data_IF_717243089746
#
_entry.id   IF_717243089746
#
_cell.length_a   1.000
_cell.length_b   1.000
_cell.length_c   1.000
_cell.angle_alpha   90.00
_cell.angle_beta   90.00
_cell.angle_gamma   90.00
#
_symmetry.space_group_name_H-M   'P 1'
#
loop_
_entity.id
_entity.type
_entity.pdbx_description
1 polymer ?
#
# COMPACT_ATOMS: atom_id res chain seq x y z
N UNK A 1 -60.66 -36.52 33.44
CA UNK A 1 -59.01 -36.05 32.83
C UNK A 1 -58.75 -34.59 32.28
N UNK A 2 -58.18 -33.61 32.89
CA UNK A 2 -58.29 -32.70 32.54
C UNK A 2 -56.65 -32.43 31.90
N UNK A 3 -56.55 -32.19 30.44
CA UNK A 3 -55.48 -31.84 29.97
C UNK A 3 -55.26 -29.86 29.44
N UNK A 4 -54.69 -29.12 30.04
CA UNK A 4 -54.53 -28.08 30.00
C UNK A 4 -53.83 -27.59 28.94
N UNK A 5 -54.06 -27.55 27.58
CA UNK A 5 -53.13 -27.06 26.34
C UNK A 5 -52.86 -25.68 26.38
N UNK A 6 -51.65 -25.66 27.36
CA UNK A 6 -50.43 -24.34 27.25
C UNK A 6 -50.05 -24.02 25.77
N UNK A 7 -50.59 -22.65 25.09
CA UNK A 7 -50.22 -21.92 24.08
C UNK A 7 -48.50 -21.41 24.42
N UNK A 8 -47.58 -22.16 24.02
CA UNK A 8 -46.24 -20.83 24.03
C UNK A 8 -46.30 -20.45 22.94
N UNK A 9 -46.66 -18.70 22.87
CA UNK A 9 -46.03 -17.83 21.88
C UNK A 9 -44.14 -17.63 21.88
N UNK A 10 -43.76 -18.36 21.15
CA UNK A 10 -42.63 -18.04 20.56
C UNK A 10 -42.52 -16.80 19.98
N UNK A 11 -42.14 -15.37 20.63
CA UNK A 11 -41.72 -14.36 20.22
C UNK A 11 -40.48 -14.20 19.25
N UNK A 12 -40.41 -14.27 18.61
CA UNK A 12 -39.11 -14.59 17.28
C UNK A 12 -38.80 -12.84 17.54
N UNK A 13 -37.67 -13.28 18.70
CA UNK A 13 -36.70 -11.32 18.78
C UNK A 13 -35.86 -11.28 17.16
N UNK A 14 -36.89 -10.54 16.53
CA UNK A 14 -35.89 -10.06 15.73
C UNK A 14 -34.32 -9.08 15.71
N UNK A 15 -34.02 -9.31 16.21
CA UNK A 15 -32.46 -8.72 16.66
C UNK A 15 -31.93 -7.59 15.42
N UNK A 16 -32.64 -6.35 14.84
CA UNK A 16 -32.42 -5.81 14.05
C UNK A 16 -30.92 -5.39 14.29
N UNK A 17 -29.63 -6.63 13.89
CA UNK A 17 -28.61 -5.48 13.87
C UNK A 17 -28.64 -4.31 12.18
N UNK A 18 -28.44 -3.41 13.26
CA UNK A 18 -27.85 -2.19 12.62
C UNK A 18 -26.98 -1.99 11.71
N UNK A 19 -27.00 -2.54 10.21
CA UNK A 19 -26.00 -2.37 9.65
C UNK A 19 -24.74 -1.11 9.38
N UNK A 20 -23.94 -1.25 10.15
CA UNK A 20 -23.22 0.01 10.58
C UNK A 20 -22.67 0.57 9.09
N UNK A 21 -22.50 1.56 9.10
CA UNK A 21 -22.96 2.87 8.42
C UNK A 21 -22.16 2.36 6.77
N UNK A 22 -22.60 2.31 6.05
CA UNK A 22 -22.64 2.37 4.71
C UNK A 22 -22.87 3.13 3.94
N UNK A 23 -22.27 4.28 4.27
CA UNK A 23 -22.81 5.93 4.07
C UNK A 23 -21.00 6.65 4.34
N UNK A 24 -21.13 7.82 2.92
CA UNK A 24 -19.67 8.43 3.04
C UNK A 24 -19.67 9.31 4.11
N UNK A 25 -20.67 9.55 5.51
CA UNK A 25 -20.48 10.24 6.14
C UNK A 25 -19.27 10.28 7.12
N UNK A 26 -18.99 9.61 6.84
CA UNK A 26 -17.36 9.67 7.24
C UNK A 26 -16.24 10.32 6.74
N UNK A 27 -16.58 11.00 5.89
CA UNK A 27 -15.78 12.00 5.18
C UNK A 27 -15.53 13.35 5.57
N UNK A 28 -14.65 14.20 6.06
CA UNK A 28 -14.07 15.29 6.47
C UNK A 28 -15.12 16.39 5.93
N UNK A 29 -15.57 16.53 6.02
CA UNK A 29 -16.41 18.40 6.15
C UNK A 29 -16.11 19.61 6.64
N UNK A 30 -15.64 20.68 6.22
CA UNK A 30 -15.79 20.59 4.59
C UNK A 30 -14.73 20.15 4.52
N UNK A 31 -14.35 19.32 3.39
CA UNK A 31 -13.39 18.95 2.12
C UNK A 31 -12.52 20.28 2.46
N UNK A 32 -10.86 20.05 2.24
CA UNK A 32 -9.80 20.80 1.76
C UNK A 32 -8.59 20.50 0.45
N UNK A 33 -9.10 21.08 -0.67
CA UNK A 33 -8.63 20.49 -1.72
C UNK A 33 -7.23 21.38 -1.77
N UNK A 34 -7.24 22.13 -0.92
CA UNK A 34 -5.80 23.40 -1.08
C UNK A 34 -4.77 23.63 0.05
N UNK A 35 -3.66 23.80 0.26
CA UNK A 35 -2.87 23.98 1.48
C UNK A 35 -2.94 22.70 2.00
N UNK A 36 -3.24 22.46 3.46
CA UNK A 36 -3.74 20.84 4.05
C UNK A 36 -4.92 20.02 3.39
N UNK A 37 -4.80 19.15 2.61
CA UNK A 37 -5.31 18.53 2.47
C UNK A 37 -6.44 17.77 2.91
N UNK A 38 -7.93 17.26 2.92
CA UNK A 38 -8.63 16.47 3.59
C UNK A 38 -8.35 15.09 2.64
N UNK A 39 -8.38 15.39 1.02
CA UNK A 39 -8.39 14.38 0.06
C UNK A 39 -7.93 15.09 -1.13
N UNK A 40 -7.14 13.97 -1.88
CA UNK A 40 -6.69 13.89 -3.48
C UNK A 40 -7.11 12.66 -4.03
N UNK A 41 -7.24 13.44 -5.91
CA UNK A 41 -7.59 12.36 -6.57
C UNK A 41 -6.81 12.09 -7.60
N UNK A 42 -5.82 10.92 -8.01
CA UNK A 42 -5.05 11.01 -9.05
C UNK A 42 -6.14 10.58 -10.35
N UNK A 43 -6.07 11.09 -11.54
CA UNK A 43 -7.17 10.92 -13.01
C UNK A 43 -6.28 10.23 -13.94
N UNK A 44 -6.78 9.94 -14.81
CA UNK A 44 -6.09 9.16 -15.68
C UNK A 44 -5.23 8.76 -15.87
N UNK A 45 -4.91 8.08 -14.76
CA UNK A 45 -3.82 7.10 -14.09
C UNK A 45 -3.30 5.82 -15.41
N UNK A 46 -4.00 5.10 -16.20
CA UNK A 46 -3.86 4.34 -16.91
C UNK A 46 -2.88 4.67 -17.88
N UNK A 47 -2.21 3.72 -18.24
CA UNK A 47 -0.96 4.03 -19.46
C UNK A 47 -1.17 2.87 -20.10
N UNK A 48 -1.05 2.94 -21.84
CA UNK A 48 -0.11 2.05 -22.81
C UNK A 48 1.45 2.30 -22.89
N UNK A 49 1.94 1.46 -22.76
CA UNK A 49 3.41 1.43 -22.19
C UNK A 49 4.36 -0.05 -22.03
N UNK A 50 5.66 0.26 -21.70
CA UNK A 50 6.54 -0.98 -21.48
C UNK A 50 7.18 -0.29 -20.35
N UNK A 51 7.36 -1.33 -19.40
CA UNK A 51 8.46 -1.57 -18.61
C UNK A 51 9.50 -2.26 -18.02
N UNK A 52 10.42 -2.27 -17.54
CA UNK A 52 11.59 -3.88 -17.96
C UNK A 52 11.12 -4.61 -16.78
N UNK A 53 10.28 -5.44 -16.73
CA UNK A 53 10.06 -6.59 -15.36
C UNK A 53 11.69 -7.35 -15.36
N UNK A 54 11.72 -7.46 -14.50
CA UNK A 54 12.96 -8.43 -14.00
C UNK A 54 12.55 -10.15 -14.75
N UNK A 55 13.34 -10.80 -14.65
CA UNK A 55 13.18 -11.78 -14.94
C UNK A 55 14.06 -12.99 -14.41
N UNK A 56 15.53 -12.43 -13.94
CA UNK A 56 16.18 -13.12 -13.50
C UNK A 56 16.94 -12.44 -12.50
N UNK A 57 17.60 -12.67 -11.50
CA UNK A 57 18.65 -12.44 -10.89
C UNK A 57 20.06 -13.04 -10.30
N UNK A 58 21.11 -12.42 -11.09
CA UNK A 58 22.37 -13.45 -11.24
C UNK A 58 23.50 -13.46 -9.78
N UNK A 59 23.36 -14.15 -8.62
CA UNK A 59 23.53 -13.76 -7.83
C UNK A 59 24.95 -12.63 -7.61
N UNK A 60 26.04 -13.45 -8.18
CA UNK A 60 27.38 -12.58 -8.23
C UNK A 60 27.82 -14.19 -6.97
N UNK A 61 29.46 -13.85 -6.80
CA UNK A 61 30.05 -14.85 -6.09
C UNK A 61 30.95 -13.61 -4.81
N UNK A 62 31.31 -14.10 -3.62
CA UNK A 62 32.30 -13.52 -2.84
C UNK A 62 33.42 -12.82 -3.00
N UNK A 63 34.29 -12.07 -3.21
CA UNK A 63 33.29 -10.66 -1.76
C UNK A 63 32.55 -9.69 -3.57
N UNK A 64 32.85 -9.81 -4.30
CA UNK A 64 32.35 -8.90 -5.20
C UNK A 64 31.24 -9.43 -6.17
N UNK A 65 30.37 -8.17 -6.73
CA UNK A 65 29.16 -8.45 -7.12
C UNK A 65 29.81 -7.82 -8.84
N UNK A 66 30.72 -8.94 -9.40
CA UNK A 66 31.32 -8.69 -10.81
C UNK A 66 30.75 -9.11 -12.03
N UNK A 67 29.18 -9.57 -11.67
CA UNK A 67 28.63 -9.99 -12.97
C UNK A 67 28.01 -8.71 -13.37
N UNK A 68 27.90 -8.45 -14.99
CA UNK A 68 27.09 -7.64 -15.37
C UNK A 68 26.51 -8.00 -16.87
N UNK A 69 24.97 -7.89 -17.07
CA UNK A 69 24.15 -7.31 -15.61
C UNK A 69 23.70 -8.52 -15.04
N UNK A 70 23.81 -8.26 -14.07
CA UNK A 70 23.84 -8.95 -12.69
C UNK A 70 21.71 -9.00 -12.64
N UNK A 71 20.85 -7.78 -13.24
CA UNK A 71 19.80 -7.86 -13.01
C UNK A 71 19.19 -8.39 -14.68
N UNK A 72 18.71 -9.13 -15.23
CA UNK A 72 18.57 -9.80 -15.80
C UNK A 72 16.40 -8.89 -16.25
N UNK A 73 16.52 -7.94 -17.17
CA UNK A 73 15.42 -7.92 -17.71
C UNK A 73 14.48 -8.33 -18.80
N UNK A 74 13.07 -8.14 -18.83
CA UNK A 74 12.35 -7.81 -20.40
C UNK A 74 11.22 -6.92 -20.08
N UNK A 75 11.02 -6.47 -21.00
CA UNK A 75 10.17 -5.71 -21.75
C UNK A 75 8.77 -6.38 -21.37
N UNK A 76 8.06 -5.54 -20.20
CA UNK A 76 6.76 -6.24 -20.66
C UNK A 76 5.32 -4.86 -21.07
N UNK A 77 4.92 -4.97 -21.80
CA UNK A 77 3.70 -4.46 -21.70
C UNK A 77 2.65 -4.11 -21.28
N UNK A 78 2.38 -3.01 -21.39
CA UNK A 78 1.33 -2.73 -20.11
C UNK A 78 0.00 -1.89 -20.69
N UNK A 79 -1.12 -2.00 -20.67
CA UNK A 79 -2.32 -1.37 -21.21
C UNK A 79 -3.16 -1.26 -20.33
N UNK A 80 -4.50 -0.31 -20.16
CA UNK A 80 -5.85 0.14 -19.94
C UNK A 80 -5.38 0.73 -18.28
N UNK A 81 -6.72 1.21 -17.83
CA UNK A 81 -6.96 1.91 -16.82
C UNK A 81 -6.30 1.51 -15.74
N UNK A 82 -5.91 2.63 -14.95
CA UNK A 82 -4.67 1.76 -13.76
C UNK A 82 -3.11 1.28 -14.18
N UNK A 83 -2.96 1.16 -15.25
CA UNK A 83 -1.46 0.12 -15.62
C UNK A 83 -0.47 0.97 -15.31
N UNK A 84 0.70 0.62 -14.87
CA UNK A 84 0.73 -0.76 -14.61
C UNK A 84 0.05 -0.75 -12.41
N UNK A 85 -0.67 0.17 -12.30
CA UNK A 85 -1.16 0.09 -10.85
C UNK A 85 -1.98 -1.14 -10.39
N UNK A 86 -2.77 -1.42 -11.77
CA UNK A 86 -3.95 -2.30 -11.84
C UNK A 86 -3.04 -4.08 -11.56
N UNK A 87 -1.67 -4.19 -11.67
CA UNK A 87 -1.33 -5.13 -11.09
C UNK A 87 -0.86 -5.12 -9.29
N UNK A 88 -0.07 -6.68 -9.30
CA UNK A 88 0.11 -6.78 -7.84
C UNK A 88 0.55 -5.77 -7.26
N UNK A 89 0.02 -5.22 -5.94
CA UNK A 89 0.75 -3.90 -5.27
C UNK A 89 1.26 -4.21 -3.91
N UNK A 90 2.10 -4.16 -3.57
CA UNK A 90 2.46 -4.23 -1.99
C UNK A 90 1.96 -2.78 -1.29
N UNK A 91 1.60 -2.46 -0.21
CA UNK A 91 1.97 -1.26 0.76
C UNK A 91 2.70 -1.33 1.97
N UNK A 92 4.02 -0.26 1.63
CA UNK A 92 5.12 -0.22 2.59
C UNK A 92 4.72 0.77 3.65
N UNK A 93 5.62 0.75 4.48
CA UNK A 93 5.57 1.98 5.93
C UNK A 93 7.04 1.79 6.31
N UNK A 94 7.50 2.52 6.37
CA UNK A 94 8.34 3.57 7.52
C UNK A 94 8.41 4.21 8.84
N UNK A 95 9.06 3.93 9.11
CA UNK A 95 9.32 4.75 10.62
C UNK A 95 9.51 5.88 11.14
N UNK A 96 9.69 6.84 11.78
CA UNK A 96 8.59 6.05 13.18
C UNK A 96 7.09 6.45 12.52
N UNK A 97 6.21 5.47 12.91
CA UNK A 97 4.65 4.77 12.70
C UNK A 97 4.27 4.10 13.86
N UNK A 98 3.16 4.38 14.01
CA UNK A 98 1.94 3.68 14.78
C UNK A 98 1.31 3.50 14.11
N UNK A 99 1.33 1.71 13.53
CA UNK A 99 0.21 1.31 12.67
C UNK A 99 -1.48 0.68 13.75
N UNK A 100 -2.47 1.25 13.68
CA UNK A 100 -3.50 0.57 14.76
C UNK A 100 -4.17 -0.47 13.89
N UNK A 101 -4.54 -0.38 13.17
CA UNK A 101 -5.99 -1.15 11.73
C UNK A 101 -5.41 -1.08 10.50
N UNK A 102 -5.27 -2.28 9.80
CA UNK A 102 -5.18 -2.23 8.27
C UNK A 102 -6.67 -3.05 8.10
N UNK A 103 -7.07 -2.80 6.74
CA UNK A 103 -8.33 -3.65 6.25
C UNK A 103 -7.82 -3.44 4.57
N UNK A 104 -7.84 -4.23 3.70
CA UNK A 104 -7.81 -4.26 2.45
C UNK A 104 -9.48 -4.75 1.69
N UNK A 105 -9.73 -3.93 0.63
CA UNK A 105 -10.97 -4.70 0.41
C UNK A 105 -11.07 -4.59 -1.25
N UNK A 106 -11.50 -5.42 -1.56
CA UNK A 106 -11.90 -5.87 -3.37
C UNK A 106 -12.63 -6.41 -3.73
N UNK A 107 -12.92 -5.79 -4.94
CA UNK A 107 -14.30 -6.37 -6.25
C UNK A 107 -13.96 -7.44 -6.69
N UNK A 108 -15.39 -8.27 -6.75
CA UNK A 108 -14.92 -9.68 -7.37
C UNK A 108 -14.62 -9.58 -8.88
N UNK A 109 -15.41 -7.97 -9.86
CA UNK A 109 -14.41 -7.71 -10.97
C UNK A 109 -14.75 -6.22 -10.86
N UNK A 110 -14.25 -5.50 -12.12
CA UNK A 110 -14.24 -4.16 -11.85
C UNK A 110 -15.52 -3.14 -12.10
N UNK A 111 -16.85 -3.98 -12.08
CA UNK A 111 -18.29 -3.52 -11.83
C UNK A 111 -18.81 -3.99 -11.01
N UNK A 112 -18.30 -5.16 -10.08
CA UNK A 112 -19.15 -5.41 -9.11
C UNK A 112 -19.73 -3.96 -7.85
N UNK A 113 -21.00 -4.31 -7.50
CA UNK A 113 -21.83 -4.04 -6.79
C UNK A 113 -21.21 -3.74 -5.47
N UNK A 114 -20.30 -4.68 -4.95
CA UNK A 114 -19.97 -4.99 -3.31
C UNK A 114 -18.08 -5.13 -3.74
N UNK A 115 -17.25 -4.21 -2.82
CA UNK A 115 -16.32 -4.39 -2.26
C UNK A 115 -16.20 -5.64 -1.08
N UNK A 116 -15.50 -6.77 -0.92
CA UNK A 116 -15.23 -7.27 0.44
C UNK A 116 -13.79 -7.29 1.06
N UNK A 117 -13.48 -7.40 2.07
CA UNK A 117 -12.70 -7.36 2.81
C UNK A 117 -11.93 -8.87 2.56
N UNK A 118 -10.49 -8.53 2.09
CA UNK A 118 -9.90 -9.56 1.85
C UNK A 118 -8.53 -10.26 2.82
N UNK A 119 -8.36 -8.97 3.36
CA UNK A 119 -7.23 -8.79 4.37
C UNK A 119 -7.65 -7.93 5.49
N UNK A 120 -6.90 -8.36 6.71
CA UNK A 120 -7.37 -7.54 7.96
C UNK A 120 -6.47 -7.60 9.02
N UNK A 121 -5.86 -6.44 9.90
CA UNK A 121 -4.94 -6.89 10.97
C UNK A 121 -5.58 -5.64 11.96
N UNK A 122 -5.57 -6.01 13.04
CA UNK A 122 -5.54 -5.16 14.48
C UNK A 122 -4.27 -5.05 15.36
N UNK A 123 -3.63 -4.01 15.87
CA UNK A 123 -2.55 -4.37 16.59
C UNK A 123 -2.99 -4.71 17.68
N UNK A 124 -1.87 -5.60 17.84
CA UNK A 124 -1.68 -7.08 18.82
C UNK A 124 -2.82 -7.91 18.91
N UNK A 125 -3.10 -8.13 17.41
CA UNK A 125 -3.68 -9.57 16.59
C UNK A 125 -3.13 -10.06 16.40
N UNK A 126 -3.48 -11.35 15.83
CA UNK A 126 -2.86 -12.10 14.63
C UNK A 126 -3.78 -11.43 13.11
N UNK A 127 -3.19 -11.13 12.06
CA UNK A 127 -3.55 -10.59 10.41
C UNK A 127 -4.62 -11.70 10.29
N UNK A 128 -5.48 -11.46 9.38
CA UNK A 128 -6.03 -12.35 8.50
C UNK A 128 -5.65 -11.95 7.02
N UNK A 129 -5.08 -12.94 6.23
CA UNK A 129 -4.76 -12.91 4.65
C UNK A 129 -4.02 -11.63 4.88
N UNK A 130 -2.80 -11.64 5.66
CA UNK A 130 -1.50 -10.68 5.41
C UNK A 130 -0.83 -11.01 6.17
N UNK A 131 0.52 -10.82 5.77
CA UNK A 131 2.07 -11.14 6.31
C UNK A 131 2.05 -10.13 6.66
N UNK A 132 3.54 -9.42 7.56
CA UNK A 132 4.40 -7.91 7.85
C UNK A 132 5.55 -8.86 6.99
N UNK A 133 6.44 -8.07 5.85
CA UNK A 133 7.86 -8.03 5.74
C UNK A 133 8.52 -7.15 5.54
N UNK A 134 10.07 -7.62 5.61
CA UNK A 134 10.08 -6.64 5.71
C UNK A 134 11.63 -6.89 4.21
N UNK A 135 13.04 -6.03 4.46
CA UNK A 135 14.27 -6.60 3.08
C UNK A 135 15.26 -6.64 4.40
N UNK A 136 15.34 -7.56 5.33
CA UNK A 136 16.44 -8.21 5.85
C UNK A 136 16.72 -9.75 5.52
N UNK A 137 16.15 -10.43 4.43
CA UNK A 137 16.58 -11.56 4.15
C UNK A 137 17.86 -12.09 3.96
N UNK A 138 18.28 -12.89 3.98
CA UNK A 138 19.48 -13.99 4.18
C UNK A 138 19.37 -15.03 5.40
N UNK A 139 19.09 -14.85 6.52
CA UNK A 139 19.53 -15.01 7.66
C UNK A 139 18.15 -16.12 8.22
N UNK A 140 17.49 -16.04 8.53
CA UNK A 140 15.97 -16.29 9.07
C UNK A 140 14.74 -16.81 7.99
N UNK A 141 14.67 -15.74 6.91
CA UNK A 141 14.09 -15.71 6.38
C UNK A 141 14.72 -15.61 5.12
N UNK A 142 13.83 -15.56 3.67
CA UNK A 142 14.37 -14.66 2.47
C UNK A 142 16.24 -15.34 2.12
N UNK A 143 16.82 -14.61 1.27
CA UNK A 143 18.00 -15.12 0.64
C UNK A 143 18.79 -13.85 0.50
N UNK A 144 20.37 -13.83 0.85
CA UNK A 144 21.06 -12.40 0.40
C UNK A 144 21.91 -13.40 -0.88
N UNK A 145 22.41 -12.76 -1.79
CA UNK A 145 23.38 -12.76 -2.57
C UNK A 145 24.07 -11.64 -2.86
N UNK A 146 25.22 -11.50 -3.47
CA UNK A 146 25.98 -10.55 -3.53
C UNK A 146 25.98 -9.21 -4.34
N UNK A 147 24.91 -9.71 -5.14
CA UNK A 147 24.93 -8.94 -6.65
C UNK A 147 23.07 -8.06 -6.31
N UNK A 148 22.59 -9.07 -5.01
CA UNK A 148 21.25 -8.67 -5.30
C UNK A 148 20.80 -8.29 -3.83
N UNK A 149 21.91 -8.20 -2.90
CA UNK A 149 21.74 -8.17 -1.67
C UNK A 149 20.69 -8.63 -0.89
N UNK A 150 20.17 -8.60 0.15
CA UNK A 150 19.04 -8.86 0.97
C UNK A 150 17.97 -8.73 0.04
N UNK A 151 17.07 -10.33 0.15
CA UNK A 151 15.65 -10.18 -0.54
C UNK A 151 14.88 -9.54 0.71
N UNK A 152 13.44 -9.43 0.13
CA UNK A 152 12.51 -9.42 1.41
C UNK A 152 12.39 -10.87 2.17
N UNK A 153 11.57 -10.65 3.54
CA UNK A 153 12.22 -11.77 5.17
C UNK A 153 10.71 -11.46 5.65
N UNK A 154 10.31 -12.74 6.50
CA UNK A 154 9.23 -12.58 7.49
C UNK A 154 9.44 -11.58 8.33
N UNK A 155 8.85 -10.33 8.68
CA UNK A 155 9.28 -9.15 9.66
C UNK A 155 8.83 -10.05 11.09
N UNK A 156 9.62 -10.04 12.23
CA UNK A 156 9.58 -10.37 13.56
C UNK A 156 8.31 -9.39 14.25
N UNK A 157 7.74 -9.44 15.74
CA UNK A 157 6.93 -8.71 15.88
C UNK A 157 7.31 -7.70 16.74
N UNK A 158 8.09 -7.57 16.70
CA UNK A 158 8.56 -5.84 16.33
C UNK A 158 9.19 -5.30 15.78
N UNK A 159 8.95 -5.38 14.19
CA UNK A 159 9.59 -5.08 12.48
C UNK A 159 11.03 -4.98 12.61
N UNK A 160 11.87 -4.90 13.68
CA UNK A 160 13.26 -4.82 14.03
C UNK A 160 14.03 -5.59 12.71
N UNK A 161 13.21 -6.98 12.75
CA UNK A 161 14.30 -8.20 12.35
C UNK A 161 13.39 -9.00 11.71
N UNK A 162 14.14 -10.09 11.19
CA UNK A 162 13.49 -10.94 10.47
C UNK A 162 12.61 -12.15 11.03
N UNK A 163 12.20 -12.78 10.93
CA UNK A 163 11.97 -14.33 11.60
C UNK A 163 11.76 -15.42 10.74
N UNK A 164 11.29 -16.23 11.24
CA UNK A 164 11.39 -18.08 10.27
C UNK A 164 10.45 -18.19 9.40
N UNK A 165 9.01 -17.59 10.12
CA UNK A 165 7.70 -18.18 9.59
C UNK A 165 6.70 -16.62 9.64
N UNK A 166 5.93 -16.45 8.62
CA UNK A 166 4.73 -15.33 8.61
C UNK A 166 4.38 -15.23 9.82
N UNK A 167 4.04 -14.10 10.27
CA UNK A 167 3.71 -13.27 11.82
C UNK A 167 3.99 -15.04 12.80
N UNK A 168 4.82 -14.99 12.81
CA UNK A 168 5.30 -15.97 13.95
C UNK A 168 5.29 -14.79 15.39
N UNK A 169 5.32 -13.95 14.97
CA UNK A 169 4.97 -12.92 16.29
C UNK A 169 4.09 -12.27 16.20
N UNK A 170 3.32 -11.55 17.39
CA UNK A 170 1.76 -10.56 17.12
C UNK A 170 2.70 -9.44 16.83
N UNK A 171 2.30 -8.60 15.99
CA UNK A 171 2.71 -7.13 15.92
C UNK A 171 2.19 -6.48 16.60
N UNK A 172 2.97 -5.38 17.72
CA UNK A 172 2.16 -4.24 18.13
C UNK A 172 1.92 -3.24 17.58
N UNK A 173 2.18 -3.09 16.41
CA UNK A 173 2.11 -1.69 15.59
C UNK A 173 2.92 -0.87 15.35
N UNK A 174 4.01 -0.61 16.53
CA UNK A 174 5.31 0.49 16.53
C UNK A 174 6.34 -0.26 15.67
N UNK A 175 6.17 1.13 14.45
CA UNK A 175 7.23 1.08 13.68
C UNK A 175 8.38 2.14 14.09
N UNK A 176 9.37 1.81 14.21
CA UNK A 176 10.49 2.62 14.71
C UNK A 176 11.46 3.57 13.31
N UNK A 177 12.08 4.53 13.49
CA UNK A 177 12.80 5.67 13.00
C UNK A 177 13.53 4.97 11.81
N UNK A 178 14.54 3.47 12.23
CA UNK A 178 15.53 2.80 11.43
C UNK A 178 14.85 1.82 10.42
N UNK A 179 13.47 1.40 10.64
CA UNK A 179 13.22 0.27 9.81
C UNK A 179 11.86 0.31 8.95
N UNK A 180 11.68 -0.12 8.11
CA UNK A 180 10.91 -0.59 6.75
C UNK A 180 9.99 -1.72 7.42
N UNK A 181 9.05 -1.98 6.88
CA UNK A 181 7.73 -3.13 6.47
C UNK A 181 7.13 -2.89 5.24
N UNK A 182 6.39 -4.23 5.07
CA UNK A 182 5.77 -4.27 3.75
C UNK A 182 4.54 -5.10 4.04
N UNK A 183 3.09 -4.98 3.75
CA UNK A 183 2.60 -5.89 3.69
C UNK A 183 2.14 -6.95 2.48
N UNK A 184 1.70 -7.89 2.50
CA UNK A 184 1.46 -8.89 1.67
C UNK A 184 0.38 -10.00 1.41
N UNK A 185 -0.32 -10.54 0.82
CA UNK A 185 -1.04 -11.49 0.87
C UNK A 185 -0.81 -12.62 1.80
N UNK A 186 -1.76 -13.38 2.58
CA UNK A 186 -0.90 -14.61 3.02
C UNK A 186 -0.11 -16.20 1.81
N UNK A 187 -0.53 -15.36 0.52
CA UNK A 187 -0.55 -16.38 -0.30
C UNK A 187 1.01 -16.30 -0.70
N UNK A 188 1.41 -17.70 -0.71
CA UNK A 188 3.07 -17.33 -1.43
C UNK A 188 3.08 -17.69 -2.67
N UNK A 189 4.67 -17.17 -3.36
CA UNK A 189 4.52 -17.28 -4.66
C UNK A 189 4.91 -18.82 -5.04
N UNK A 190 5.27 -19.72 -3.67
CA UNK A 190 5.66 -21.01 -4.36
C UNK A 190 4.19 -21.94 -3.68
N UNK A 191 3.64 -21.45 -3.56
CA UNK A 191 1.62 -22.61 -3.67
C UNK A 191 1.04 -21.38 -5.18
N UNK A 192 1.54 -20.30 -5.99
CA UNK A 192 0.95 -19.97 -6.78
C UNK A 192 2.32 -19.08 -7.59
N UNK A 193 2.38 -19.63 -8.79
CA UNK A 193 3.88 -18.49 -9.34
C UNK A 193 3.38 -17.34 -9.53
N UNK A 194 4.23 -16.14 -8.58
CA UNK A 194 3.90 -14.66 -8.67
C UNK A 194 4.28 -14.40 -9.98
N UNK A 195 3.84 -12.97 -10.96
CA UNK A 195 4.35 -12.40 -12.11
C UNK A 195 5.75 -12.63 -11.73
N UNK A 196 6.56 -12.40 -13.20
CA UNK A 196 7.95 -12.12 -13.15
C UNK A 196 8.88 -12.97 -11.47
N UNK A 197 9.82 -12.42 -11.67
CA UNK A 197 10.89 -12.99 -10.73
C UNK A 197 10.69 -12.48 -9.58
N UNK A 198 10.78 -13.66 -8.63
CA UNK A 198 11.02 -13.67 -7.38
C UNK A 198 11.79 -14.55 -6.64
N UNK A 199 12.41 -14.15 -5.67
CA UNK A 199 13.28 -15.04 -4.62
C UNK A 199 13.08 -14.77 -3.31
N UNK A 200 13.66 -16.27 -2.59
CA UNK A 200 13.53 -15.97 -0.93
C UNK A 200 12.18 -16.39 -0.93
N UNK A 201 12.17 -15.68 0.24
CA UNK A 201 10.46 -15.54 0.64
C UNK A 201 9.69 -14.36 -0.04
N UNK A 202 8.77 -14.97 -0.82
CA UNK A 202 7.75 -14.24 -1.38
C UNK A 202 6.53 -14.28 -1.66
N UNK A 203 5.57 -13.22 -1.22
CA UNK A 203 4.13 -13.55 -1.18
C UNK A 203 3.26 -12.96 -2.35
N UNK A 204 2.03 -13.03 -2.93
CA UNK A 204 1.33 -12.37 -3.39
C UNK A 204 1.14 -11.01 -2.89
N UNK A 205 0.57 -10.15 -3.82
CA UNK A 205 -0.26 -8.87 -3.54
C UNK A 205 -1.45 -8.47 -3.94
N UNK A 206 -2.40 -7.32 -3.80
CA UNK A 206 -3.11 -7.04 -4.04
C UNK A 206 -3.58 -6.27 -5.54
N UNK A 207 -3.96 -7.33 -6.74
CA UNK A 207 -4.02 -6.90 -7.93
C UNK A 207 -5.50 -6.18 -8.07
N UNK A 208 -5.61 -5.38 -9.30
CA UNK A 208 -7.26 -4.56 -9.73
C UNK A 208 -7.48 -3.69 -9.06
N UNK A 209 -9.03 -3.60 -9.05
CA UNK A 209 -9.68 -2.53 -8.17
C UNK A 209 -9.17 -2.80 -6.74
N UNK A 210 -9.12 -2.01 -5.79
CA UNK A 210 -8.47 -2.37 -4.37
C UNK A 210 -8.75 -0.83 -3.28
N UNK A 211 -8.79 -1.23 -2.07
CA UNK A 211 -9.30 -0.18 -0.91
C UNK A 211 -8.14 -0.52 0.37
N UNK A 212 -7.39 0.40 0.36
CA UNK A 212 -6.64 0.28 1.66
C UNK A 212 -7.43 1.07 2.71
N UNK A 213 -7.87 0.56 3.81
CA UNK A 213 -7.80 1.58 4.92
C UNK A 213 -7.05 1.24 5.77
N UNK A 214 -6.75 2.59 6.38
CA UNK A 214 -5.26 2.56 7.35
C UNK A 214 -5.21 3.52 8.61
N UNK A 215 -5.51 3.15 9.52
CA UNK A 215 -5.36 3.81 10.72
C UNK A 215 -4.05 4.14 11.44
N UNK A 216 -3.28 5.28 11.63
CA UNK A 216 -1.95 5.39 11.98
C UNK A 216 -1.69 6.50 12.83
N UNK A 217 -0.58 7.12 13.34
CA UNK A 217 -0.10 8.31 13.56
C UNK A 217 1.28 7.89 13.24
N UNK A 218 2.39 9.39 13.18
CA UNK A 218 3.34 9.51 12.54
C UNK A 218 4.21 10.59 14.00
N UNK A 219 4.47 9.78 14.68
CA UNK A 219 5.29 10.40 15.53
C UNK A 219 6.90 11.32 15.44
N UNK A 220 7.15 11.97 15.75
CA UNK A 220 8.18 13.19 15.38
C UNK A 220 9.63 11.90 15.70
N UNK A 221 10.58 11.54 14.44
CA UNK A 221 11.81 11.34 14.59
C UNK A 221 12.72 11.86 15.80
N UNK A 222 13.68 11.21 16.58
CA UNK A 222 14.96 12.07 16.61
C UNK A 222 15.69 12.41 15.93
N UNK A 223 15.78 11.84 14.86
CA UNK A 223 17.09 12.23 13.57
C UNK A 223 15.91 12.48 12.55
N UNK A 224 16.38 14.03 12.02
CA UNK A 224 15.68 14.77 11.16
C UNK A 224 15.60 14.38 9.32
N UNK A 225 16.99 13.38 9.40
CA UNK A 225 17.03 12.58 8.03
C UNK A 225 16.30 11.33 8.40
N UNK A 226 15.86 10.99 9.37
CA UNK A 226 14.25 9.47 9.41
C UNK A 226 13.14 9.78 9.71
N UNK A 227 12.84 10.15 8.14
CA UNK A 227 11.02 10.63 8.13
C UNK A 227 9.92 9.58 8.04
N UNK A 228 8.99 9.73 8.51
CA UNK A 228 8.05 8.30 8.13
C UNK A 228 7.37 8.29 6.49
N UNK A 229 6.93 7.28 6.09
CA UNK A 229 6.23 7.61 4.85
C UNK A 229 5.61 6.19 4.90
N UNK A 230 4.21 6.50 3.99
CA UNK A 230 3.34 5.04 3.25
C UNK A 230 3.34 5.18 2.12
N UNK A 231 3.65 4.20 0.96
CA UNK A 231 3.59 4.23 0.01
C UNK A 231 3.15 2.37 -0.62
N UNK A 232 2.98 2.69 -1.97
CA UNK A 232 2.85 1.75 -2.39
C UNK A 232 3.35 1.29 -3.57
N UNK A 233 3.80 -0.04 -3.83
CA UNK A 233 4.84 -0.37 -4.57
C UNK A 233 4.13 -1.75 -5.73
N UNK A 234 4.51 -1.44 -6.96
CA UNK A 234 4.28 -2.58 -7.67
C UNK A 234 4.90 -4.32 -7.11
N UNK A 235 4.23 -4.98 -6.75
CA UNK A 235 4.55 -6.28 -5.92
C UNK A 235 5.82 -6.87 -6.52
N UNK A 236 6.53 -6.88 -7.66
CA UNK A 236 7.69 -7.21 -8.03
C UNK A 236 8.93 -6.59 -7.67
N UNK A 237 8.34 -5.63 -7.21
CA UNK A 237 9.79 -3.91 -6.80
C UNK A 237 10.32 -5.18 -5.19
N UNK A 238 9.42 -5.54 -4.40
CA UNK A 238 9.74 -6.05 -3.29
C UNK A 238 10.46 -7.48 -3.32
N UNK A 239 9.41 -8.34 -4.15
CA UNK A 239 9.64 -9.59 -4.61
C UNK A 239 11.02 -10.14 -4.80
N UNK A 240 11.44 -9.33 -5.86
CA UNK A 240 13.04 -9.04 -6.79
C UNK A 240 14.48 -8.69 -5.75
N UNK A 241 14.24 -7.23 -5.71
CA UNK A 241 15.17 -6.93 -4.68
C UNK A 241 14.59 -5.03 -4.52
N UNK A 242 14.22 -5.09 -3.64
CA UNK A 242 13.14 -3.84 -3.55
C UNK A 242 14.59 -2.36 -3.30
N UNK A 243 15.45 -2.57 -3.06
CA UNK A 243 16.81 -1.74 -3.17
C UNK A 243 17.30 -2.12 -3.83
N UNK A 244 17.54 -2.93 -4.63
CA UNK A 244 18.31 -3.24 -5.68
C UNK A 244 17.68 -3.74 -7.52
N UNK A 245 17.45 -4.81 -7.34
CA UNK A 245 16.92 -5.57 -9.04
C UNK A 245 15.84 -5.31 -9.00
N UNK A 246 14.94 -4.20 -9.40
CA UNK A 246 13.86 -4.30 -9.01
C UNK A 246 13.41 -3.45 -10.87
N UNK A 247 11.77 -3.18 -10.97
CA UNK A 247 11.45 -2.68 -11.90
C UNK A 247 10.71 -1.29 -11.55
N UNK A 248 10.99 -0.59 -10.53
CA UNK A 248 10.37 0.46 -10.21
C UNK A 248 10.51 1.92 -11.26
N UNK A 249 11.69 1.98 -11.33
CA UNK A 249 12.01 2.77 -12.55
C UNK A 249 11.38 4.68 -12.20
N UNK A 250 12.18 4.93 -11.34
CA UNK A 250 12.21 6.68 -11.12
C UNK A 250 11.99 7.71 -12.27
N UNK A 251 11.46 8.46 -12.23
CA UNK A 251 11.11 9.76 -13.45
C UNK A 251 10.68 8.98 -14.70
N UNK A 252 11.23 9.51 -16.58
CA UNK A 252 11.23 9.02 -17.49
C UNK A 252 12.16 8.51 -17.62
N UNK A 253 11.90 7.13 -17.84
CA UNK A 253 10.57 7.03 -18.93
C UNK A 253 10.07 5.93 -18.06
N UNK A 254 10.12 6.01 -16.57
CA UNK A 254 9.09 5.12 -15.26
C UNK A 254 9.47 3.77 -15.64
N UNK A 255 8.82 3.27 -14.45
CA UNK A 255 8.75 1.99 -14.64
C UNK A 255 7.65 0.88 -13.90
N UNK A 256 7.50 0.22 -13.40
CA UNK A 256 6.43 -0.57 -12.74
C UNK A 256 5.94 0.03 -11.65
N UNK A 257 6.23 1.66 -11.61
CA UNK A 257 5.48 2.23 -10.74
C UNK A 257 5.93 2.20 -8.81
N UNK A 258 5.42 3.46 -8.47
CA UNK A 258 5.29 3.80 -6.90
C UNK A 258 4.03 4.80 -7.18
N UNK A 259 3.23 4.82 -5.87
CA UNK A 259 2.55 5.57 -5.21
C UNK A 259 3.28 6.12 -3.91
N UNK A 260 3.11 7.05 -3.89
CA UNK A 260 3.60 7.64 -2.14
C UNK A 260 1.98 8.15 -1.66
N UNK A 261 1.62 7.35 -0.94
CA UNK A 261 0.33 7.57 0.01
C UNK A 261 0.60 9.11 0.75
N UNK A 262 1.26 8.99 1.52
CA UNK A 262 1.75 9.90 2.31
C UNK A 262 3.38 9.91 2.86
N UNK A 263 4.10 10.68 1.74
CA UNK A 263 5.55 10.72 2.47
C UNK A 263 5.87 12.11 3.34
N UNK A 264 6.27 12.01 4.01
CA UNK A 264 7.23 13.18 4.81
C UNK A 264 8.51 13.62 4.35
N UNK A 265 9.31 14.39 3.54
CA UNK A 265 10.29 14.58 2.86
C UNK A 265 11.27 15.19 4.00
N UNK A 266 12.48 14.98 3.78
CA UNK A 266 13.77 14.71 4.46
C UNK A 266 13.93 16.39 3.87
N UNK A 267 14.70 17.23 5.46
CA UNK A 267 14.82 19.14 5.12
C UNK A 267 13.64 19.55 4.67
N UNK A 268 12.24 19.28 4.05
CA UNK A 268 10.97 20.10 4.22
C UNK A 268 10.90 20.64 5.72
N UNK A 269 9.25 20.88 5.62
CA UNK A 269 8.94 20.86 6.92
C UNK A 269 8.06 20.01 7.15
N UNK A 270 8.51 19.12 8.64
CA UNK A 270 8.21 17.46 9.04
C UNK A 270 6.86 17.59 9.24
N UNK A 271 6.16 18.53 9.56
CA UNK A 271 4.70 18.38 9.58
C UNK A 271 3.76 18.04 8.64
N UNK A 272 4.23 18.15 7.51
CA UNK A 272 3.51 17.44 6.12
C UNK A 272 4.07 16.67 5.65
N UNK A 273 2.98 15.73 4.91
CA UNK A 273 3.29 14.51 3.78
C UNK A 273 2.85 14.77 2.15
N UNK A 274 3.43 14.76 1.71
CA UNK A 274 3.14 14.65 0.00
C UNK A 274 2.33 13.51 -0.43
N UNK A 275 1.63 13.53 -1.52
CA UNK A 275 1.50 12.11 -2.14
C UNK A 275 1.97 12.61 -3.46
N UNK A 276 2.67 11.24 -4.03
CA UNK A 276 3.57 11.67 -5.78
C UNK A 276 2.94 10.47 -6.29
N UNK A 277 3.13 9.97 -7.38
CA UNK A 277 3.12 8.72 -8.24
C UNK A 277 4.03 8.98 -9.20
N UNK A 278 4.90 7.82 -9.17
CA UNK A 278 5.95 7.37 -10.33
C UNK A 278 5.01 6.20 -11.41
N UNK A 279 5.65 6.62 -12.60
CA UNK A 279 4.85 5.67 -13.49
C UNK A 279 5.54 5.79 -14.61
N UNK A 280 4.94 5.04 -15.80
CA UNK A 280 5.66 5.17 -17.33
C UNK A 280 5.47 6.39 -17.61
N UNK A 281 4.41 7.02 -17.50
CA UNK A 281 3.53 8.58 -17.83
C UNK A 281 4.88 9.60 -17.16
N UNK A 282 5.19 9.07 -16.00
CA UNK A 282 6.15 10.10 -15.22
C UNK A 282 6.23 10.23 -14.13
N UNK A 283 6.21 11.26 -13.29
CA UNK A 283 6.26 11.86 -12.19
C UNK A 283 5.44 13.04 -11.99
N UNK A 284 4.13 12.66 -11.26
CA UNK A 284 3.36 13.82 -10.81
C UNK A 284 2.87 13.79 -9.03
N UNK A 285 2.32 14.91 -8.70
CA UNK A 285 2.26 14.96 -7.31
C UNK A 285 1.63 16.30 -6.91
N UNK A 286 1.03 16.46 -5.06
CA UNK A 286 0.50 17.34 -4.87
C UNK A 286 1.31 18.60 -4.63
N UNK A 287 2.81 18.35 -4.74
CA UNK A 287 3.85 19.47 -4.74
C UNK A 287 4.04 19.43 -3.25
N UNK A 288 4.96 21.15 -2.81
CA UNK A 288 4.67 21.10 -1.33
C UNK A 288 3.72 22.45 -0.78
N UNK A 289 3.33 22.69 -2.04
CA UNK A 289 1.93 23.96 -2.02
C UNK A 289 0.63 23.33 -1.30
N UNK A 290 0.65 22.11 -1.40
CA UNK A 290 -0.53 21.00 -1.24
C UNK A 290 0.04 20.29 -0.34
N UNK A 291 -0.51 19.54 1.02
CA UNK A 291 0.01 18.21 1.80
C UNK A 291 -0.84 18.25 2.71
N UNK A 292 -0.90 16.87 3.00
CA UNK A 292 -1.51 16.47 4.04
C UNK A 292 -0.88 16.71 5.18
N UNK A 293 -1.22 16.93 6.03
CA UNK A 293 -1.06 17.54 7.49
C UNK A 293 -0.75 16.28 8.27
N UNK A 294 0.89 15.76 8.47
CA UNK A 294 1.63 14.73 9.24
C UNK A 294 0.41 14.75 10.29
N UNK A 295 -0.14 13.71 10.70
CA UNK A 295 -0.89 13.43 11.76
C UNK A 295 0.42 13.06 13.31
N UNK A 296 1.16 13.59 13.87
CA UNK A 296 1.97 13.96 14.96
C UNK A 296 1.81 13.07 16.30
N UNK A 297 0.69 13.23 16.69
CA UNK A 297 -0.22 12.79 17.92
C UNK A 297 -0.85 12.54 17.72
N UNK A 298 -2.11 12.39 16.96
CA UNK A 298 -3.87 11.88 17.28
C UNK A 298 -3.67 10.90 15.90
N UNK A 299 -4.31 9.99 16.19
CA UNK A 299 -4.26 9.33 14.93
C UNK A 299 -5.64 9.39 14.01
N UNK A 300 -4.64 9.56 12.46
CA UNK A 300 -5.98 9.52 11.58
C UNK A 300 -6.20 8.29 10.82
N UNK A 301 -7.47 7.96 9.94
CA UNK A 301 -7.77 7.12 9.20
C UNK A 301 -7.87 7.53 7.82
N UNK A 302 -7.28 6.65 7.07
CA UNK A 302 -7.35 7.31 5.44
C UNK A 302 -7.49 5.94 4.89
N UNK A 303 -8.75 6.30 3.48
CA UNK A 303 -9.06 5.76 2.75
C UNK A 303 -8.26 5.53 1.44
N UNK A 304 -7.62 4.79 0.74
CA UNK A 304 -7.16 4.46 -0.48
C UNK A 304 -7.60 3.78 -1.33
N UNK A 305 -8.35 4.34 -2.37
CA UNK A 305 -9.08 3.33 -3.15
C UNK A 305 -8.12 3.59 -4.86
N UNK A 306 -8.00 2.65 -5.20
CA UNK A 306 -7.33 2.18 -6.48
C UNK A 306 -8.69 1.59 -7.48
N UNK A 307 -9.34 2.23 -8.46
CA UNK A 307 -10.35 1.83 -8.84
C UNK A 307 -10.05 2.06 -10.38
N UNK A 308 -10.36 0.01 -11.20
CA UNK A 308 -9.73 -0.28 -12.52
C UNK A 308 -11.24 0.49 -13.03
N UNK A 309 -11.73 0.75 -12.40
CA UNK A 309 -13.51 1.27 -13.74
C UNK A 309 -13.60 2.47 -13.68
N UNK A 310 -13.35 3.44 -13.08
CA UNK A 310 -12.93 4.65 -12.94
C UNK A 310 -11.45 5.59 -13.35
N UNK A 311 -10.70 4.40 -13.66
CA UNK A 311 -8.86 4.75 -13.84
C UNK A 311 -8.27 6.01 -13.04
N UNK A 312 -8.40 5.66 -11.81
CA UNK A 312 -8.52 6.61 -10.91
C UNK A 312 -7.80 6.40 -9.37
N UNK A 313 -6.85 7.03 -8.76
CA UNK A 313 -6.62 6.65 -7.50
C UNK A 313 -7.37 7.86 -6.64
N UNK A 314 -8.07 7.89 -5.37
CA UNK A 314 -8.34 8.77 -4.79
C UNK A 314 -7.97 8.11 -3.11
N UNK A 315 -6.95 9.46 -2.36
CA UNK A 315 -6.77 9.16 -1.18
C UNK A 315 -7.50 10.01 -0.19
N UNK A 316 -8.69 9.61 1.10
CA UNK A 316 -9.09 10.45 1.35
C UNK A 316 -9.22 10.12 2.66
N UNK A 317 -9.36 11.31 3.46
CA UNK A 317 -8.86 11.48 5.12
C UNK A 317 -10.49 10.96 5.73
N UNK A 318 -10.42 10.11 6.34
CA UNK A 318 -11.99 9.72 7.38
C UNK A 318 -11.78 10.10 8.31
N UNK A 319 -13.14 10.37 9.27
CA UNK A 319 -13.49 10.57 10.71
C UNK A 319 -12.85 9.74 11.49
N UNK A 320 -13.93 8.15 10.83
CA UNK A 320 -13.57 6.89 11.33
C UNK A 320 -13.13 6.21 10.73
N UNK A 321 -13.57 4.58 10.65
CA UNK A 321 -14.15 3.24 10.20
C UNK A 321 -14.22 2.04 10.75
N UNK A 322 -15.34 1.54 10.44
CA UNK A 322 -15.90 0.00 11.33
C UNK A 322 -14.82 -0.81 10.34
N UNK A 323 -13.75 -1.06 11.40
CA UNK A 323 -13.07 -2.23 11.06
C UNK A 323 -14.20 -3.58 10.89
N UNK A 324 -15.19 -3.57 11.89
CA UNK A 324 -15.80 -4.90 11.61
C UNK A 324 -16.57 -5.25 10.19
N UNK A 325 -16.69 -4.10 9.45
CA UNK A 325 -17.55 -4.26 8.12
C UNK A 325 -16.94 -4.99 7.41
N UNK A 326 -17.17 -6.07 6.76
CA UNK A 326 -16.57 -7.14 6.02
C UNK A 326 -16.60 -6.41 4.19
N UNK A 327 -18.24 -5.78 3.87
CA UNK A 327 -17.95 -5.56 2.80
C UNK A 327 -18.31 -3.84 2.42
N UNK A 328 -18.07 -3.20 1.37
CA UNK A 328 -18.28 -1.70 1.27
C UNK A 328 -19.21 -2.06 0.10
N UNK A 329 -19.77 -1.22 -0.31
CA UNK A 329 -21.15 -1.15 -1.27
C UNK A 329 -20.32 0.01 -2.61
N UNK A 330 -20.68 -0.69 -3.82
CA UNK A 330 -19.74 0.58 -4.44
C UNK A 330 -20.09 1.63 -4.50
N UNK A 331 -21.42 1.86 -4.12
CA UNK A 331 -22.00 3.51 -4.00
C UNK A 331 -20.88 4.08 -2.89
N UNK A 332 -20.43 3.65 -1.89
CA UNK A 332 -19.83 3.66 -0.87
C UNK A 332 -18.47 4.20 -1.78
N UNK A 333 -17.75 3.32 -2.22
CA UNK A 333 -16.66 3.37 -2.92
C UNK A 333 -16.71 5.13 -4.05
N UNK A 334 -17.77 4.57 -4.84
CA UNK A 334 -18.01 6.17 -5.94
C UNK A 334 -18.17 7.46 -5.17
N UNK A 335 -18.75 7.30 -3.93
CA UNK A 335 -18.88 8.32 -3.11
C UNK A 335 -17.37 8.89 -2.58
N UNK A 336 -16.53 8.10 -2.12
CA UNK A 336 -14.79 8.42 -2.12
C UNK A 336 -13.87 8.70 -3.81
N UNK A 337 -14.74 8.33 -4.63
CA UNK A 337 -14.02 9.07 -5.62
C UNK A 337 -14.38 10.23 -6.20
N UNK A 338 -15.78 10.41 -5.77
CA UNK A 338 -16.46 11.65 -5.79
C UNK A 338 -16.16 13.02 -5.23
N UNK A 339 -15.83 12.31 -4.04
CA UNK A 339 -15.69 13.35 -2.96
C UNK A 339 -14.71 14.56 -3.39
N UNK A 340 -15.29 15.99 -2.85
CA UNK A 340 -14.24 16.95 -3.12
C UNK A 340 -12.83 16.54 -2.78
N UNK A 341 -11.43 17.03 -3.63
CA UNK A 341 -10.33 16.56 -3.27
C UNK A 341 -9.62 17.30 -4.39
N UNK A 342 -8.39 18.10 -3.83
CA UNK A 342 -7.69 17.90 -5.07
C UNK A 342 -6.75 16.97 -5.97
N UNK A 343 -7.30 17.51 -7.46
CA UNK A 343 -7.61 16.51 -8.44
C UNK A 343 -6.47 16.56 -9.13
N UNK A 344 -5.25 16.12 -9.29
CA UNK A 344 -4.32 15.26 -10.33
C UNK A 344 -4.19 14.80 -11.19
N UNK A 345 -4.59 15.48 -12.47
CA UNK A 345 -4.95 14.58 -13.73
C UNK A 345 -3.53 14.26 -14.59
N UNK A 346 -3.43 12.99 -15.28
CA UNK A 346 -2.48 12.48 -16.35
C UNK A 346 -2.77 12.65 -17.66
N UNK A 347 -3.99 13.48 -17.67
CA UNK A 347 -4.27 13.68 -18.97
C UNK A 347 -3.02 13.80 -20.08
N UNK A 348 -2.81 14.14 -21.73
CA UNK A 348 -1.76 14.45 -22.14
C UNK A 348 -1.85 15.80 -22.32
N UNK A 349 -0.69 16.78 -22.01
CA UNK A 349 -0.45 18.25 -21.49
C UNK A 349 -0.45 18.32 -20.52
N UNK A 350 -0.47 17.40 -19.42
CA UNK A 350 0.24 17.42 -17.71
C UNK A 350 1.19 17.86 -18.02
N UNK A 351 1.87 18.76 -17.42
CA UNK A 351 3.72 19.23 -17.74
C UNK A 351 4.42 17.82 -16.76
N UNK A 352 4.80 17.45 -17.45
CA UNK A 352 5.71 16.56 -16.92
C UNK A 352 6.66 17.46 -16.35
N UNK A 353 6.60 17.27 -14.68
CA UNK A 353 7.48 17.66 -13.91
C UNK A 353 8.86 16.90 -14.08
N UNK A 354 10.05 17.43 -15.20
CA UNK A 354 11.25 17.22 -14.94
C UNK A 354 11.78 16.36 -13.66
N UNK A 355 12.37 15.82 -13.49
CA UNK A 355 12.64 14.89 -12.33
C UNK A 355 13.79 15.82 -11.37
N UNK A 356 13.58 17.40 -11.69
CA UNK A 356 14.79 17.96 -10.68
C UNK A 356 14.96 17.82 -9.10
N UNK A 357 15.61 16.96 -8.40
CA UNK A 357 15.46 16.27 -7.20
C UNK A 357 14.71 15.04 -7.08
N UNK A 358 14.58 14.02 -8.10
CA UNK A 358 13.96 12.69 -7.23
C UNK A 358 14.90 12.07 -6.15
N UNK A 359 13.83 12.61 -5.08
CA UNK A 359 14.41 11.91 -3.67
C UNK A 359 15.34 10.45 -3.49
N UNK A 360 16.06 10.58 -4.26
CA UNK A 360 17.17 9.14 -4.36
C UNK A 360 16.91 9.10 -2.62
N UNK A 361 16.10 8.12 -2.03
CA UNK A 361 16.27 7.68 -0.93
C UNK A 361 17.95 6.96 -0.12
N UNK A 362 18.19 7.96 0.23
CA UNK A 362 19.47 7.94 0.76
C UNK A 362 19.83 6.84 1.24
N UNK A 363 19.95 5.48 1.36
CA UNK A 363 19.95 4.52 2.77
C UNK A 363 21.20 4.73 3.00
N UNK A 364 21.70 5.09 4.26
CA UNK A 364 22.76 4.97 4.87
C UNK A 364 22.74 3.30 5.35
N UNK A 365 23.75 2.78 4.70
CA UNK A 365 24.39 1.29 5.68
C UNK A 365 23.77 1.18 6.70
#
# INVERSE_FOLDING_TARGET
>A
MRLSLAFITLATLYCSRASAQQSTDNLISPASASGSLTGLKYTNVGATGTYNQVTNLVPGTFPSCDVNPFCITQPKQISGALAPFNEEMTFNFRGPLNLYNIAVYQPASTSASTWTQVSSWVAGQAPNNLVFMNNLGGDKSGVFSICGGNSQSFANGAWTDATTAANAEVASGFLDEDHEINIMTAQTCDDSPCDGFARGTANHGWADSKMLVVTFDMPPSSDASKVPAIWALNAQVVRSAEYGCNCRGEGSPGGCGELDILETLVGADPNQGISEIYSVKGATGSGSTNFFARPTTDKVTYGVVLDVQMDSIAIQRLISWDYTQTSVSREVIDGYLNAPALEVSFATGAKKRGVVGGHRRRHGL
#
